data_IF_045130903087
#
_entry.id   IF_045130903087
#
_cell.length_a   1.000
_cell.length_b   1.000
_cell.length_c   1.000
_cell.angle_alpha   90.00
_cell.angle_beta   90.00
_cell.angle_gamma   90.00
#
_symmetry.space_group_name_H-M   'P 1'
#
loop_
_entity.id
_entity.type
_entity.pdbx_description
1 polymer ?
#
# COMPACT_ATOMS: atom_id res chain seq x y z
N UNK A 1 1.52 -55.35 -2.66
CA UNK A 1 0.34 -56.17 -3.72
C UNK A 1 -0.69 -54.69 -4.50
N UNK A 2 -0.76 -54.73 -5.64
CA UNK A 2 -0.24 -55.60 -6.88
C UNK A 2 0.85 -54.19 -7.01
N UNK A 3 1.43 -54.13 -8.61
CA UNK A 3 1.73 -54.38 -9.46
C UNK A 3 0.60 -54.41 -11.04
N UNK A 4 1.19 -54.69 -12.22
CA UNK A 4 0.52 -54.23 -13.39
C UNK A 4 0.57 -52.92 -13.80
N UNK A 5 1.64 -52.14 -14.67
CA UNK A 5 1.88 -52.83 -16.10
C UNK A 5 0.54 -52.47 -16.84
N UNK A 6 0.98 -51.54 -18.30
CA UNK A 6 1.26 -51.25 -19.84
C UNK A 6 1.94 -50.19 -20.21
N UNK A 7 1.70 -50.10 -21.53
CA UNK A 7 2.38 -50.92 -22.51
C UNK A 7 3.63 -49.91 -23.29
N UNK A 8 4.72 -50.32 -23.46
CA UNK A 8 5.32 -49.74 -24.65
C UNK A 8 4.86 -50.25 -26.90
N UNK A 9 4.83 -49.76 -27.23
CA UNK A 9 5.54 -49.76 -28.95
C UNK A 9 6.74 -49.43 -29.61
N UNK A 10 7.49 -49.72 -30.14
CA UNK A 10 8.52 -49.92 -30.85
C UNK A 10 8.51 -49.23 -32.04
N UNK A 11 9.71 -48.73 -33.00
CA UNK A 11 10.06 -48.67 -34.01
C UNK A 11 11.32 -47.55 -34.33
N UNK A 12 12.57 -47.59 -34.72
CA UNK A 12 12.76 -47.76 -36.02
C UNK A 12 13.29 -46.30 -36.58
N UNK A 13 14.25 -46.37 -37.59
CA UNK A 13 15.42 -46.95 -37.86
C UNK A 13 16.54 -46.41 -37.95
N UNK A 14 17.68 -47.47 -37.99
CA UNK A 14 19.19 -46.32 -38.41
C UNK A 14 19.22 -46.21 -40.07
N UNK A 15 20.34 -45.15 -40.01
CA UNK A 15 20.98 -45.08 -41.23
C UNK A 15 22.61 -44.75 -40.56
N UNK A 16 23.38 -45.72 -41.26
CA UNK A 16 24.92 -45.23 -41.11
C UNK A 16 25.29 -44.94 -42.50
N UNK A 17 26.41 -43.78 -42.44
CA UNK A 17 27.34 -43.57 -43.85
C UNK A 17 28.68 -43.71 -43.29
N UNK A 18 29.35 -44.36 -44.25
CA UNK A 18 30.42 -44.68 -43.62
C UNK A 18 31.44 -43.83 -45.16
N UNK A 19 32.49 -42.48 -44.93
CA UNK A 19 33.30 -41.44 -45.89
C UNK A 19 33.79 -40.52 -45.47
N UNK A 20 34.99 -40.76 -45.58
CA UNK A 20 36.02 -39.60 -45.33
C UNK A 20 37.05 -38.89 -46.28
N UNK A 21 38.02 -37.91 -45.97
CA UNK A 21 38.76 -37.57 -46.44
C UNK A 21 38.60 -35.83 -47.14
N UNK A 22 38.88 -35.28 -46.38
CA UNK A 22 40.04 -33.76 -46.89
C UNK A 22 39.28 -32.46 -47.57
N UNK A 23 40.33 -31.50 -47.05
CA UNK A 23 40.67 -30.66 -47.79
C UNK A 23 39.07 -29.24 -47.87
N UNK A 24 39.98 -28.26 -46.77
CA UNK A 24 40.46 -26.75 -46.94
C UNK A 24 39.05 -25.95 -48.20
N UNK A 25 38.25 -25.00 -47.46
CA UNK A 25 38.92 -23.59 -47.37
C UNK A 25 38.08 -22.75 -46.44
N UNK A 26 38.41 -21.11 -45.84
CA UNK A 26 37.88 -20.86 -45.11
C UNK A 26 37.00 -20.04 -45.37
N UNK A 27 35.98 -19.54 -44.54
CA UNK A 27 34.93 -18.39 -44.24
C UNK A 27 35.22 -17.98 -42.47
N UNK A 28 35.03 -16.71 -42.40
CA UNK A 28 35.26 -16.25 -41.41
C UNK A 28 34.56 -16.20 -39.94
N UNK A 29 34.77 -16.56 -38.99
CA UNK A 29 33.53 -16.93 -37.73
C UNK A 29 33.10 -15.53 -37.93
N UNK A 30 31.70 -15.50 -38.06
CA UNK A 30 30.80 -14.50 -37.87
C UNK A 30 30.15 -14.40 -36.30
N UNK A 31 30.73 -13.46 -35.77
CA UNK A 31 29.97 -13.60 -34.49
C UNK A 31 28.80 -13.20 -34.18
N UNK A 32 27.80 -14.32 -34.05
CA UNK A 32 26.42 -13.81 -34.16
C UNK A 32 26.28 -13.38 -32.14
N UNK A 33 25.87 -12.18 -32.07
CA UNK A 33 25.65 -11.55 -30.91
C UNK A 33 24.50 -11.84 -30.65
N UNK A 34 23.94 -12.88 -29.92
CA UNK A 34 22.05 -13.09 -29.23
C UNK A 34 21.90 -12.33 -28.67
N UNK A 35 21.09 -11.49 -29.61
CA UNK A 35 20.95 -9.84 -28.10
C UNK A 35 19.41 -10.57 -27.40
N UNK A 36 19.93 -11.21 -26.33
CA UNK A 36 18.56 -11.46 -25.23
C UNK A 36 17.54 -10.58 -25.15
N UNK A 37 16.46 -9.96 -25.67
CA UNK A 37 15.22 -9.54 -25.46
C UNK A 37 14.74 -9.95 -24.50
N UNK A 38 15.25 -8.93 -23.23
CA UNK A 38 14.75 -9.47 -21.95
C UNK A 38 13.57 -8.94 -21.85
N UNK A 39 12.32 -9.49 -22.15
CA UNK A 39 11.19 -8.91 -21.83
C UNK A 39 10.33 -8.42 -20.33
N UNK A 40 10.74 -7.44 -20.35
CA UNK A 40 10.35 -6.19 -19.18
C UNK A 40 8.97 -6.23 -18.92
N UNK A 41 8.70 -7.05 -18.91
CA UNK A 41 7.35 -7.07 -18.18
C UNK A 41 7.23 -6.18 -17.00
N UNK A 42 6.34 -4.60 -17.35
CA UNK A 42 6.13 -3.59 -16.29
C UNK A 42 5.85 -4.29 -14.88
N UNK A 43 6.17 -4.34 -14.03
CA UNK A 43 5.40 -4.88 -12.62
C UNK A 43 4.52 -3.56 -12.57
N UNK A 44 3.45 -3.58 -12.69
CA UNK A 44 2.60 -2.28 -11.86
C UNK A 44 2.66 -3.21 -10.53
N UNK A 45 3.62 -2.87 -9.63
CA UNK A 45 3.55 -3.08 -8.28
C UNK A 45 2.47 -2.06 -8.09
N UNK A 46 0.86 -2.25 -7.76
CA UNK A 46 -0.31 -0.87 -7.46
C UNK A 46 0.36 -0.92 -6.39
N UNK A 47 0.82 0.55 -5.57
CA UNK A 47 1.15 0.71 -4.77
C UNK A 47 0.30 1.91 -4.03
N UNK A 48 -0.66 1.39 -3.38
CA UNK A 48 -1.74 2.22 -2.97
C UNK A 48 -1.28 3.76 -2.25
N UNK A 49 -1.20 4.44 -2.83
CA UNK A 49 -0.56 5.65 -2.45
C UNK A 49 -1.29 5.67 -0.80
N UNK A 50 -0.80 5.25 0.42
CA UNK A 50 -0.89 5.13 1.44
C UNK A 50 0.07 6.72 2.09
N UNK A 51 -1.06 7.63 1.96
CA UNK A 51 -0.42 9.39 2.68
C UNK A 51 -0.14 9.16 4.23
N UNK A 52 -0.56 8.46 5.10
CA UNK A 52 -0.58 8.16 6.30
C UNK A 52 -1.24 6.75 6.72
N UNK A 53 -1.15 6.38 7.87
CA UNK A 53 -1.55 5.06 8.63
C UNK A 53 -1.85 5.22 10.12
N UNK A 54 -2.76 4.70 10.88
CA UNK A 54 -3.44 4.38 11.51
C UNK A 54 -3.12 3.05 12.26
N UNK A 55 -2.20 2.86 13.32
CA UNK A 55 -1.64 1.62 14.12
C UNK A 55 -2.71 1.90 15.61
N UNK A 56 -2.96 0.68 16.31
CA UNK A 56 -3.34 -0.09 17.34
C UNK A 56 -2.17 -0.76 18.31
N UNK A 57 -2.66 -0.47 19.95
CA UNK A 57 -1.99 -1.43 20.65
C UNK A 57 -2.30 -2.42 21.14
N UNK A 58 -3.18 -3.13 20.27
CA UNK A 58 -4.10 -4.54 20.18
C UNK A 58 -3.83 -5.45 19.01
N UNK A 59 -3.53 -4.80 17.88
CA UNK A 59 -3.04 -5.69 17.14
C UNK A 59 -1.89 -5.32 16.00
N UNK A 60 -0.93 -5.83 14.87
CA UNK A 60 -0.29 -5.09 13.99
C UNK A 60 -0.90 -4.41 12.83
N UNK A 61 -2.23 -5.00 13.12
CA UNK A 61 -2.69 -4.54 11.45
C UNK A 61 -3.16 -2.86 11.44
N UNK A 62 -2.96 -2.13 10.04
CA UNK A 62 -3.04 -0.92 9.92
C UNK A 62 -3.70 -0.54 9.20
N UNK A 63 -4.43 0.71 9.44
CA UNK A 63 -5.21 1.42 8.50
C UNK A 63 -4.85 2.55 7.66
N UNK A 64 -4.63 2.25 6.66
CA UNK A 64 -3.88 3.66 5.79
C UNK A 64 -5.25 4.12 4.96
N UNK A 65 -4.48 5.47 5.04
CA UNK A 65 -5.12 5.88 4.44
C UNK A 65 -4.68 6.38 2.83
N UNK A 66 -5.83 6.32 1.55
CA UNK A 66 -5.10 6.52 -0.11
C UNK A 66 -5.81 7.51 -0.06
N UNK A 67 -5.62 7.81 -1.92
CA UNK A 67 -6.21 9.66 -2.67
C UNK A 67 -6.18 8.27 -3.76
N UNK A 68 -7.33 9.04 -4.18
CA UNK A 68 -7.76 8.88 -5.72
C UNK A 68 -7.21 10.00 -6.66
N UNK A 69 -6.43 9.88 -7.45
CA UNK A 69 -5.71 10.61 -8.46
C UNK A 69 -5.90 10.72 -10.02
N UNK A 70 -6.05 11.11 -10.48
CA UNK A 70 -5.95 10.78 -12.23
C UNK A 70 -4.38 10.92 -12.79
N UNK A 71 -4.02 10.24 -13.91
CA UNK A 71 -2.69 10.34 -14.76
C UNK A 71 -1.60 11.30 -14.31
N UNK A 72 -2.09 12.67 -14.14
CA UNK A 72 -1.81 14.05 -14.56
C UNK A 72 -1.91 14.84 -12.99
N UNK A 73 -2.03 14.06 -12.03
CA UNK A 73 -2.17 13.94 -10.34
C UNK A 73 -3.13 15.05 -9.68
N UNK A 74 -3.87 15.61 -10.71
CA UNK A 74 -5.35 15.73 -10.29
C UNK A 74 -6.39 14.53 -9.48
N UNK A 75 -7.45 15.56 -9.04
CA UNK A 75 -7.97 14.66 -8.04
C UNK A 75 -8.98 13.63 -8.42
N UNK A 76 -9.23 12.69 -8.59
CA UNK A 76 -10.24 11.69 -9.35
C UNK A 76 -11.72 11.75 -9.02
N UNK A 77 -11.65 12.44 -7.84
CA UNK A 77 -13.58 12.43 -7.32
C UNK A 77 -13.47 14.39 -6.31
N UNK A 78 -15.07 14.53 -6.19
CA UNK A 78 -15.06 15.33 -5.05
C UNK A 78 -14.92 14.74 -3.40
N UNK A 79 -14.35 13.38 -3.72
CA UNK A 79 -14.44 12.39 -2.13
C UNK A 79 -13.19 11.43 -2.37
N UNK A 80 -11.74 12.18 -2.77
CA UNK A 80 -10.66 11.00 -3.43
C UNK A 80 -9.77 10.29 -2.24
N UNK A 81 -9.94 10.58 -0.56
CA UNK A 81 -9.80 10.40 0.31
C UNK A 81 -10.68 8.93 0.32
N UNK A 82 -9.76 7.56 0.83
CA UNK A 82 -10.22 6.44 1.23
C UNK A 82 -9.23 5.78 2.00
N UNK A 83 -10.32 5.19 3.21
CA UNK A 83 -9.36 4.42 4.24
C UNK A 83 -9.26 2.69 3.68
N UNK A 84 -8.53 1.76 4.24
CA UNK A 84 -8.32 0.36 4.19
C UNK A 84 -7.42 0.09 4.79
N UNK A 85 -7.71 -1.36 5.31
CA UNK A 85 -6.87 -2.08 6.13
C UNK A 85 -5.78 -2.14 5.17
N UNK A 86 -4.68 -2.71 6.13
CA UNK A 86 -3.66 -3.93 5.74
C UNK A 86 -3.24 -4.38 6.58
N UNK A 87 -3.70 -5.96 6.74
CA UNK A 87 -3.34 -6.85 8.04
C UNK A 87 -1.69 -7.15 7.75
N UNK A 88 -1.57 -7.59 8.79
CA UNK A 88 -0.44 -8.66 9.42
C UNK A 88 0.13 -9.00 7.87
N UNK A 89 -0.55 -9.82 7.34
CA UNK A 89 -0.25 -11.05 6.13
C UNK A 89 -0.13 -10.01 4.70
N UNK A 90 0.01 -9.04 5.25
CA UNK A 90 0.18 -7.69 4.10
C UNK A 90 -1.22 -7.43 2.97
N UNK A 91 -2.41 -8.53 3.57
CA UNK A 91 -3.40 -8.41 2.80
C UNK A 91 -4.23 -7.18 2.97
N UNK A 92 -5.14 -6.83 1.64
CA UNK A 92 -5.41 -5.71 1.60
C UNK A 92 -7.19 -5.61 1.60
N UNK A 93 -7.72 -4.99 2.43
CA UNK A 93 -9.23 -4.96 2.84
C UNK A 93 -9.87 -3.37 3.03
N UNK A 94 -11.08 -3.82 2.47
CA UNK A 94 -12.15 -2.35 2.49
C UNK A 94 -12.80 -2.32 4.40
N UNK A 95 -12.37 -1.16 4.78
CA UNK A 95 -13.42 -1.02 5.80
C UNK A 95 -14.68 -1.73 6.15
N UNK A 96 -15.32 -2.24 7.01
CA UNK A 96 -16.39 -2.95 7.11
C UNK A 96 -17.66 -1.78 7.81
N UNK A 97 -18.67 -1.70 7.96
CA UNK A 97 -19.78 -0.72 8.17
C UNK A 97 -19.70 -0.20 9.33
N UNK A 98 -19.42 -1.29 10.31
CA UNK A 98 -19.28 -0.96 11.39
C UNK A 98 -18.21 -0.31 12.15
N UNK A 99 -16.80 -0.52 11.36
CA UNK A 99 -14.97 0.34 11.52
C UNK A 99 -15.38 1.60 10.97
N UNK A 100 -16.31 1.88 9.98
CA UNK A 100 -16.41 3.56 9.49
C UNK A 100 -16.76 4.42 10.88
N UNK A 101 -17.39 4.35 12.11
CA UNK A 101 -17.60 5.27 12.98
C UNK A 101 -15.81 5.31 13.25
N UNK A 102 -15.15 4.70 13.21
CA UNK A 102 -13.59 4.91 13.93
C UNK A 102 -12.96 4.90 13.10
N UNK A 103 -12.85 4.62 12.11
CA UNK A 103 -11.68 4.55 11.01
C UNK A 103 -11.99 5.51 9.34
N UNK A 104 -13.44 5.41 9.22
CA UNK A 104 -14.18 6.60 8.22
C UNK A 104 -13.65 8.09 8.27
N UNK A 105 -13.93 8.39 6.94
CA UNK A 105 -13.71 10.24 6.91
C UNK A 105 -14.70 10.82 7.35
N UNK A 106 -15.35 11.78 8.39
CA UNK A 106 -15.82 12.28 8.79
C UNK A 106 -16.12 13.63 7.95
N UNK A 107 -15.45 14.60 7.35
CA UNK A 107 -15.82 15.05 6.48
C UNK A 107 -14.31 15.37 5.53
N UNK A 108 -14.49 15.50 4.58
CA UNK A 108 -13.42 15.84 3.58
C UNK A 108 -13.79 17.17 1.78
N UNK A 109 -13.29 18.52 2.35
CA UNK A 109 -13.74 18.80 1.15
C UNK A 109 -12.12 19.30 0.24
N UNK A 110 -12.39 19.77 -0.81
CA UNK A 110 -11.36 19.61 -1.80
C UNK A 110 -11.04 21.62 -2.22
N UNK A 111 -9.86 21.76 -2.41
CA UNK A 111 -9.53 23.05 -3.04
C UNK A 111 -8.58 22.60 -4.08
N UNK A 112 -8.94 22.71 -5.43
CA UNK A 112 -7.40 22.54 -6.38
C UNK A 112 -7.27 21.29 -6.09
N UNK A 113 -5.80 21.12 -5.79
CA UNK A 113 -5.14 20.04 -5.58
C UNK A 113 -4.94 19.83 -4.10
N UNK A 114 -5.16 20.75 -3.10
CA UNK A 114 -5.34 20.86 -1.51
C UNK A 114 -7.06 19.88 -0.80
N UNK A 115 -6.51 18.93 -0.16
CA UNK A 115 -7.94 18.34 0.82
C UNK A 115 -7.42 18.68 2.04
N UNK A 116 -8.93 19.06 2.74
CA UNK A 116 -8.83 18.81 3.96
C UNK A 116 -9.77 18.10 4.29
N UNK A 117 -8.96 16.95 5.28
CA UNK A 117 -10.30 16.34 5.84
C UNK A 117 -10.27 15.87 7.27
N UNK A 118 -11.28 15.41 8.31
CA UNK A 118 -11.04 14.65 9.43
C UNK A 118 -11.53 13.06 9.40
N UNK A 119 -10.94 12.78 10.33
CA UNK A 119 -10.87 11.11 10.77
C UNK A 119 -12.20 10.71 11.90
N UNK A 120 -13.40 9.92 11.66
CA UNK A 120 -14.10 9.77 12.42
C UNK A 120 -14.13 9.92 13.86
N UNK A 121 -13.03 8.93 14.02
CA UNK A 121 -12.65 8.53 15.64
C UNK A 121 -12.30 9.53 16.61
N UNK A 122 -11.65 10.55 15.82
CA UNK A 122 -11.64 11.93 16.30
C UNK A 122 -11.99 12.68 16.21
N UNK A 123 -13.05 13.33 15.67
CA UNK A 123 -14.30 14.02 15.15
C UNK A 123 -15.22 13.96 16.89
N UNK A 124 -15.49 12.68 16.96
CA UNK A 124 -16.53 11.51 17.34
C UNK A 124 -15.92 12.24 18.99
N UNK A 125 -14.82 12.15 19.38
CA UNK A 125 -13.84 12.38 20.82
C UNK A 125 -13.81 13.65 21.00
N UNK A 126 -13.98 14.98 20.45
CA UNK A 126 -13.77 16.42 20.21
C UNK A 126 -12.65 16.58 19.56
N UNK A 127 -11.92 15.71 18.92
CA UNK A 127 -10.26 16.24 18.68
C UNK A 127 -10.42 16.57 17.33
N UNK A 128 -10.33 17.85 17.64
CA UNK A 128 -10.13 19.00 15.98
C UNK A 128 -8.81 18.80 15.39
N UNK A 129 -8.35 17.57 14.63
CA UNK A 129 -7.15 17.45 13.89
C UNK A 129 -7.63 17.41 12.39
N UNK A 130 -7.91 18.66 11.87
CA UNK A 130 -7.74 18.38 10.58
C UNK A 130 -6.55 17.85 9.45
N UNK A 131 -6.72 17.23 8.93
CA UNK A 131 -5.41 16.72 7.84
C UNK A 131 -5.51 17.40 6.72
N UNK A 132 -4.37 18.29 5.72
CA UNK A 132 -4.11 18.86 4.96
C UNK A 132 -3.78 17.94 3.93
N UNK A 133 -4.17 17.33 2.94
CA UNK A 133 -3.35 16.97 2.00
C UNK A 133 -3.32 17.67 0.63
N UNK A 134 -1.84 17.23 0.27
CA UNK A 134 -1.46 17.67 -1.00
C UNK A 134 -1.03 17.15 -2.08
N UNK A 135 -1.50 17.10 -3.20
CA UNK A 135 -0.84 16.52 -4.34
C UNK A 135 0.31 18.23 -5.02
N UNK A 136 1.68 17.06 -5.15
CA UNK A 136 2.58 18.08 -5.82
C UNK A 136 2.56 16.92 -6.82
N UNK A 137 2.98 17.57 -7.99
CA UNK A 137 3.53 17.10 -9.28
C UNK A 137 5.16 17.01 -9.10
N UNK A 138 6.14 16.27 -9.28
CA UNK A 138 7.27 16.08 -9.44
C UNK A 138 7.79 16.44 -10.44
N UNK A 139 9.33 16.11 -10.85
CA UNK A 139 10.01 16.66 -11.60
C UNK A 139 10.40 15.46 -12.73
N UNK A 140 10.05 14.70 -11.82
CA UNK A 140 10.10 13.15 -12.27
C UNK A 140 8.75 12.88 -13.11
N UNK A 141 8.01 13.85 -13.59
CA UNK A 141 6.14 13.73 -13.53
C UNK A 141 5.17 12.95 -12.36
N UNK A 142 5.28 12.21 -11.40
CA UNK A 142 5.39 11.15 -11.15
C UNK A 142 4.50 12.69 -9.74
N UNK A 143 3.37 11.34 -8.97
CA UNK A 143 2.84 12.46 -8.05
C UNK A 143 3.30 12.07 -6.38
N UNK A 144 3.63 13.05 -6.23
CA UNK A 144 4.12 12.86 -4.73
C UNK A 144 2.30 13.72 -3.99
N UNK A 145 2.01 12.76 -2.92
CA UNK A 145 1.33 13.00 -1.63
C UNK A 145 1.35 13.15 -0.75
N UNK A 146 1.09 14.27 0.20
CA UNK A 146 1.59 13.92 1.23
C UNK A 146 0.56 14.48 2.69
N UNK A 147 0.18 13.67 3.69
CA UNK A 147 -0.63 14.20 4.59
C UNK A 147 -0.06 15.26 5.47
N UNK A 148 -0.40 15.84 6.36
CA UNK A 148 0.05 17.56 6.78
C UNK A 148 -1.02 17.25 8.20
N UNK A 149 -0.48 17.43 9.07
CA UNK A 149 -1.42 18.41 10.60
C UNK A 149 -0.49 19.09 11.37
N UNK A 150 -0.95 19.61 12.33
CA UNK A 150 -0.32 20.40 13.34
C UNK A 150 0.02 19.36 14.55
N UNK A 151 1.08 18.93 14.85
CA UNK A 151 1.93 18.44 16.28
C UNK A 151 2.60 19.40 16.91
N UNK A 152 2.13 19.60 18.24
CA UNK A 152 2.28 20.74 19.52
C UNK A 152 2.28 22.11 18.45
N UNK A 153 0.92 22.36 17.63
CA UNK A 153 1.18 23.84 17.16
C UNK A 153 1.23 23.79 15.75
N UNK A 154 2.50 23.08 15.29
CA UNK A 154 3.23 23.10 14.10
C UNK A 154 3.10 22.29 13.11
N UNK A 155 2.96 22.89 11.98
CA UNK A 155 2.42 22.06 10.80
C UNK A 155 3.96 21.43 10.46
N UNK A 156 3.45 19.81 10.45
CA UNK A 156 4.74 18.97 10.00
C UNK A 156 4.09 17.91 9.15
N UNK A 157 4.49 17.02 8.41
CA UNK A 157 4.15 15.49 6.98
C UNK A 157 3.62 14.85 8.44
N UNK A 158 2.10 14.52 8.52
CA UNK A 158 1.87 13.13 9.25
C UNK A 158 2.12 11.54 8.48
N UNK A 159 2.71 11.18 9.43
CA UNK A 159 3.14 9.83 9.03
C UNK A 159 2.32 8.54 9.07
N UNK A 160 2.33 8.69 10.85
CA UNK A 160 1.66 7.34 11.20
C UNK A 160 0.23 8.39 12.43
N UNK A 161 -0.25 7.19 12.98
CA UNK A 161 -1.34 7.73 14.17
C UNK A 161 -1.30 6.67 14.78
N UNK A 162 -0.72 6.67 16.24
CA UNK A 162 -1.01 5.45 17.09
C UNK A 162 -2.12 5.27 18.22
N UNK A 163 -3.18 4.41 18.06
CA UNK A 163 -4.24 4.96 19.15
C UNK A 163 -4.03 3.48 20.50
N UNK A 164 -3.23 3.97 21.43
CA UNK A 164 -3.26 3.17 22.43
C UNK A 164 -4.66 2.30 23.75
N UNK A 165 -5.15 1.53 23.55
CA UNK A 165 -6.35 0.86 24.16
C UNK A 165 -6.60 -0.19 24.61
N UNK A 166 -7.62 -0.17 25.38
CA UNK A 166 -7.51 -1.91 25.66
C UNK A 166 -8.97 -2.06 25.74
N UNK A 167 -9.32 -3.60 24.73
CA UNK A 167 -9.72 -3.88 23.86
C UNK A 167 -11.30 -4.51 24.82
N UNK A 168 -11.87 -4.42 24.97
CA UNK A 168 -13.23 -4.50 25.52
C UNK A 168 -14.32 -4.91 24.79
N UNK A 169 -14.57 -6.06 24.48
CA UNK A 169 -15.61 -6.45 23.54
C UNK A 169 -15.22 -7.92 22.87
N UNK A 170 -16.77 -8.41 23.06
CA UNK A 170 -16.83 -9.71 21.92
C UNK A 170 -16.23 -9.80 20.87
N UNK A 171 -15.70 -10.43 20.17
CA UNK A 171 -15.06 -10.23 18.72
C UNK A 171 -14.14 -9.10 18.07
N UNK A 172 -13.81 -8.67 19.35
CA UNK A 172 -12.73 -7.23 19.31
C UNK A 172 -13.48 -5.78 18.89
N UNK A 173 -14.95 -5.95 18.96
CA UNK A 173 -15.58 -4.36 18.52
C UNK A 173 -15.75 -3.35 19.55
N UNK A 174 -14.70 -3.14 19.66
CA UNK A 174 -14.58 -1.89 20.53
C UNK A 174 -13.80 -2.18 21.90
N UNK A 175 -13.54 -0.61 22.43
CA UNK A 175 -12.53 -0.45 23.45
C UNK A 175 -12.35 0.46 24.00
N UNK A 176 -11.54 0.79 25.36
CA UNK A 176 -11.37 1.83 25.78
C UNK A 176 -9.80 3.19 25.26
N UNK A 177 -10.24 3.96 24.97
CA UNK A 177 -8.64 4.36 24.07
C UNK A 177 -8.02 5.15 25.27
N UNK A 178 -7.21 5.40 25.47
CA UNK A 178 -6.16 5.60 26.87
C UNK A 178 -5.25 7.11 26.60
N UNK A 179 -4.95 6.88 25.04
CA UNK A 179 -4.50 7.89 24.48
C UNK A 179 -3.75 7.72 22.22
N UNK A 180 -4.06 9.07 21.83
CA UNK A 180 -3.85 9.14 20.40
C UNK A 180 -2.48 10.02 20.27
N UNK A 181 -1.60 9.35 19.69
CA UNK A 181 -0.61 9.79 19.46
C UNK A 181 -0.12 10.05 18.30
N UNK A 182 -0.11 11.19 17.85
CA UNK A 182 0.54 11.40 16.22
C UNK A 182 1.99 11.54 16.47
N UNK A 183 2.56 10.75 14.85
CA UNK A 183 3.91 11.22 14.45
C UNK A 183 3.95 11.88 13.08
N UNK A 184 4.62 12.86 13.28
CA UNK A 184 5.55 13.28 11.81
C UNK A 184 6.63 13.33 11.62
N UNK A 185 6.80 13.96 10.52
CA UNK A 185 8.54 13.94 9.77
C UNK A 185 9.48 14.98 11.06
N UNK A 186 10.65 14.48 10.94
CA UNK A 186 11.68 14.91 12.25
C UNK A 186 11.13 14.89 13.37
N UNK A 187 10.86 13.40 13.78
CA UNK A 187 10.86 13.01 14.87
C UNK A 187 9.86 13.96 15.64
N UNK A 188 8.91 14.34 14.94
CA UNK A 188 8.14 15.29 15.90
C UNK A 188 6.84 14.45 16.26
N UNK A 189 6.36 14.26 17.49
CA UNK A 189 5.24 13.68 18.03
C UNK A 189 4.41 14.51 19.07
N UNK A 190 2.46 14.20 19.04
CA UNK A 190 2.02 14.99 20.16
C UNK A 190 1.08 13.64 20.92
N UNK A 191 1.31 13.53 21.71
CA UNK A 191 -0.24 12.61 22.79
C UNK A 191 -1.22 13.31 23.35
N UNK A 192 -2.19 12.52 22.77
CA UNK A 192 -3.32 13.05 23.62
C UNK A 192 -4.45 12.24 23.83
N UNK A 193 -4.10 12.61 25.39
CA UNK A 193 -4.16 11.22 26.69
C UNK A 193 -5.38 11.53 27.18
N UNK A 194 -6.55 10.45 26.56
CA UNK A 194 -8.01 10.16 26.91
C UNK A 194 -8.20 9.63 28.36
N UNK A 195 -7.92 10.37 29.65
CA UNK A 195 -8.16 10.20 31.10
C UNK A 195 -9.67 10.02 30.90
N UNK A 196 -10.70 11.03 30.31
CA UNK A 196 -11.74 11.39 30.83
C UNK A 196 -12.46 12.29 29.61
N UNK A 197 -11.55 13.29 29.77
CA UNK A 197 -11.75 14.52 28.57
C UNK A 197 -11.80 14.07 27.17
N UNK A 198 -11.66 12.86 26.80
CA UNK A 198 -12.33 12.35 24.91
C UNK A 198 -14.16 12.22 25.22
N UNK A 199 -14.39 12.24 25.95
CA UNK A 199 -16.02 12.63 26.69
C UNK A 199 -16.86 12.33 25.19
N UNK A 200 -17.53 11.38 24.95
CA UNK A 200 -18.90 11.52 23.99
C UNK A 200 -19.69 11.98 24.19
#
# INVERSE_FOLDING_TARGET
>A
MLKFMSELPKKLTNLSFVGGAMLQQGAKPLRAIALLLLSTTPSYATSLNSIFFITKSDNGNQVHYGVQTNADCSLKTSKPVYPYWKLESGRLERLLAMEVPAFGIASQSVSGNEIVMEVNGFKARGISKPITIRSTRLKSQECQISAFTKINGEATQLLQVHIDLTRQGLFGLGGTVHSITFYGAGQKQEEIVCRSNCSF
#
